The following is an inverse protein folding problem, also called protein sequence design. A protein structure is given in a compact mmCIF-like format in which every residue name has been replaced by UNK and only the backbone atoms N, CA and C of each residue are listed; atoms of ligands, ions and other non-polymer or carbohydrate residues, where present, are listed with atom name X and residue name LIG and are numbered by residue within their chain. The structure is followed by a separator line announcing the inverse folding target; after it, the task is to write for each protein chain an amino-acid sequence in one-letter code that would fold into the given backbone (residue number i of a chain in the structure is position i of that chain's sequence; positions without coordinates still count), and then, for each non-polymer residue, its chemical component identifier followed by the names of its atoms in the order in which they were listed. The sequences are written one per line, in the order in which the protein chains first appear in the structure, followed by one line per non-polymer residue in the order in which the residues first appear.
data_IF_952968744118
#
_entry.id   IF_952968744118
#
_cell.length_a   1.000
_cell.length_b   1.000
_cell.length_c   1.000
_cell.angle_alpha   90.00
_cell.angle_beta   90.00
_cell.angle_gamma   90.00
#
_symmetry.space_group_name_H-M   'P 1'
#
loop_
_entity.id
_entity.type
_entity.pdbx_description
1 polymer ?
#
# COMPACT_ATOMS: atom_id res chain seq x y z
N UNK A 1 3.41 -4.94 -12.43
CA UNK A 1 3.77 -4.53 -10.75
C UNK A 1 2.84 -3.64 -10.62
N UNK A 2 1.82 -3.42 -9.51
CA UNK A 2 0.74 -3.33 -9.11
C UNK A 2 1.18 -1.82 -8.66
N UNK A 3 0.11 -0.69 -9.09
CA UNK A 3 0.54 1.03 -9.03
C UNK A 3 0.01 1.24 -7.24
N UNK A 4 0.85 1.63 -6.32
CA UNK A 4 -0.14 1.78 -5.45
C UNK A 4 -0.67 3.37 -5.41
N UNK A 5 -0.38 4.08 -5.91
CA UNK A 5 -1.06 5.16 -6.27
C UNK A 5 -2.86 5.28 -7.01
N UNK A 6 -2.57 3.83 -7.71
CA UNK A 6 -3.82 3.62 -8.54
C UNK A 6 -4.86 3.05 -7.57
N UNK A 7 -4.38 2.88 -6.16
CA UNK A 7 -5.24 1.44 -5.63
C UNK A 7 -5.73 2.58 -4.57
N UNK A 8 -7.39 2.33 -3.90
CA UNK A 8 -8.55 2.80 -3.99
C UNK A 8 -8.13 2.76 -1.67
N UNK A 9 -6.96 1.65 -1.41
CA UNK A 9 -7.06 1.32 -0.40
C UNK A 9 -5.87 1.82 0.17
N UNK A 10 -4.89 2.61 -0.87
CA UNK A 10 -3.64 3.78 -0.70
C UNK A 10 -4.44 5.07 0.21
N UNK A 11 -3.87 5.08 1.33
CA UNK A 11 -3.74 6.28 1.93
C UNK A 11 -2.71 6.71 2.48
N UNK A 12 -2.32 8.20 2.47
CA UNK A 12 -1.26 9.10 3.15
C UNK A 12 -1.52 8.88 4.89
N UNK A 13 -0.61 8.61 5.65
CA UNK A 13 -0.88 8.60 6.98
C UNK A 13 -0.20 9.75 7.54
N UNK A 14 -0.35 11.02 7.92
CA UNK A 14 0.13 12.00 8.71
C UNK A 14 1.49 11.63 9.68
N UNK A 15 1.23 10.04 9.77
CA UNK A 15 2.84 9.72 10.61
C UNK A 15 4.28 10.22 10.11
N UNK A 16 4.51 11.30 11.05
CA UNK A 16 6.51 11.05 10.14
C UNK A 16 7.10 9.82 10.47
N UNK A 17 6.50 8.70 11.07
CA UNK A 17 7.31 7.05 10.75
C UNK A 17 6.34 6.53 10.24
N UNK A 18 5.75 7.23 9.55
CA UNK A 18 4.42 5.73 8.67
C UNK A 18 3.93 6.89 7.50
N UNK A 19 4.26 7.39 6.44
CA UNK A 19 3.42 7.98 5.79
C UNK A 19 2.83 7.52 5.07
N UNK A 20 2.95 6.10 4.88
CA UNK A 20 1.66 5.46 3.76
C UNK A 20 1.23 4.53 4.60
N UNK A 21 -0.11 4.32 4.06
CA UNK A 21 -1.06 3.01 4.75
C UNK A 21 -1.47 2.28 3.37
N UNK A 22 -1.55 1.03 4.11
CA UNK A 22 -2.81 0.12 3.00
C UNK A 22 -3.80 -0.16 3.82
N UNK A 23 -5.20 0.40 4.16
CA UNK A 23 -5.86 0.00 4.05
C UNK A 23 -6.73 -1.14 4.37
N UNK A 24 -6.79 -1.95 2.75
CA UNK A 24 -6.81 -3.34 2.89
C UNK A 24 -5.91 -4.50 3.58
N UNK A 25 -4.78 -4.32 4.04
CA UNK A 25 -3.84 -4.96 4.72
C UNK A 25 -4.06 -4.58 6.28
N UNK A 26 -4.57 -3.63 6.36
CA UNK A 26 -4.48 -2.81 7.48
C UNK A 26 -3.26 -2.43 8.57
N UNK A 27 -1.91 -2.41 7.81
CA UNK A 27 -0.49 -1.86 7.82
C UNK A 27 -0.33 0.10 7.24
N UNK A 28 0.68 0.29 7.80
CA UNK A 28 1.71 1.55 8.00
C UNK A 28 2.65 1.19 7.54
N UNK A 29 3.10 1.90 6.30
CA UNK A 29 4.93 1.62 6.50
C UNK A 29 5.20 2.78 5.99
N UNK A 30 6.84 2.82 5.99
CA UNK A 30 7.49 4.38 5.87
C UNK A 30 7.94 4.25 3.99
N UNK A 31 7.56 3.55 3.38
CA UNK A 31 7.79 2.94 1.75
C UNK A 31 6.34 2.54 1.23
N UNK A 32 6.60 2.83 -0.48
CA UNK A 32 4.99 2.12 -0.65
C UNK A 32 4.61 1.01 -0.68
N UNK A 33 3.56 0.94 0.26
CA UNK A 33 2.75 -0.73 1.05
C UNK A 33 2.93 -1.82 -0.04
N UNK A 34 3.29 -1.73 -1.41
CA UNK A 34 3.32 -2.80 -2.72
C UNK A 34 4.81 -3.17 -2.30
N UNK A 35 5.69 -2.77 -1.85
CA UNK A 35 7.31 -2.69 -1.66
C UNK A 35 7.47 -3.69 0.03
N UNK A 36 6.56 -3.59 0.55
CA UNK A 36 6.59 -3.84 2.12
C UNK A 36 6.06 -5.21 1.85
N UNK A 37 4.80 -5.46 1.31
CA UNK A 37 4.32 -6.65 0.84
C UNK A 37 4.96 -7.79 0.04
N UNK A 38 5.71 -7.10 -0.74
CA UNK A 38 6.64 -7.75 -1.45
C UNK A 38 7.84 -8.17 -0.72
N UNK A 39 8.17 -7.04 0.02
CA UNK A 39 9.24 -7.70 1.32
C UNK A 39 8.89 -8.90 2.42
N UNK A 40 7.84 -8.94 2.77
CA UNK A 40 6.88 -9.59 3.58
C UNK A 40 6.63 -10.90 3.23
N UNK A 41 5.70 -10.83 2.29
CA UNK A 41 5.13 -11.79 1.22
C UNK A 41 5.98 -12.59 0.66
N UNK A 42 7.13 -11.79 -0.40
CA UNK A 42 7.42 -12.51 -1.98
C UNK A 42 6.46 -12.22 -2.63
N UNK A 43 5.29 -12.09 -2.29
CA UNK A 43 4.38 -11.18 -3.45
C UNK A 43 3.97 -10.18 -3.65
N UNK A 44 2.98 -10.15 -5.26
CA UNK A 44 2.53 -8.99 -5.40
C UNK A 44 1.35 -8.53 -4.60
N UNK A 45 1.06 -6.76 -4.23
CA UNK A 45 0.04 -7.02 -3.67
C UNK A 45 -1.36 -7.68 -3.88
N UNK A 46 -2.28 -8.60 -3.48
CA UNK A 46 -3.18 -9.32 -4.27
C UNK A 46 -4.31 -8.24 -4.01
N UNK A 47 -4.61 -7.56 -3.02
CA UNK A 47 -5.51 -6.68 -2.79
C UNK A 47 -5.58 -5.35 -3.76
N UNK A 48 -4.58 -5.12 -4.48
CA UNK A 48 -4.55 -4.10 -5.37
C UNK A 48 -6.12 -4.03 -5.93
N UNK A 49 -7.04 -2.43 -5.60
CA UNK A 49 -7.67 -2.40 -6.31
C UNK A 49 -7.88 -1.22 -7.45
N UNK A 50 -7.96 -0.91 -8.77
CA UNK A 50 -7.46 0.25 -9.04
C UNK A 50 -8.45 1.22 -8.37
N UNK A 51 -8.49 2.24 -7.99
CA UNK A 51 -9.65 3.16 -8.29
C UNK A 51 -10.43 3.97 -9.17
N UNK A 52 -11.99 3.03 -9.00
CA UNK A 52 -12.24 3.49 -10.57
C UNK A 52 -12.73 5.18 -10.46
N UNK A 53 -12.58 5.67 -11.83
CA UNK A 53 -12.96 7.14 -12.31
C UNK A 53 -14.20 7.55 -11.76
#
# INVERSE_FOLDING_TARGET
MPDCWKCKFFRITWDRNFRYGCESMGFRSKVIPSLEVFKSDGRHCLSFKTKSK
#
